data_IF_604433886442
#
_entry.id   IF_604433886442
#
_cell.length_a   1.000
_cell.length_b   1.000
_cell.length_c   1.000
_cell.angle_alpha   90.00
_cell.angle_beta   90.00
_cell.angle_gamma   90.00
#
_symmetry.space_group_name_H-M   'P 1'
#
loop_
_entity.id
_entity.type
_entity.pdbx_description
1 polymer ?
#
# COMPACT_ATOMS: atom_id res chain seq x y z
N UNK A 1 17.80 -7.70 -9.44
CA UNK A 1 17.17 -6.13 -10.13
C UNK A 1 16.09 -6.20 -10.75
N UNK A 2 14.91 -4.93 -10.42
CA UNK A 2 13.42 -4.92 -10.95
C UNK A 2 13.89 -3.58 -12.04
N UNK A 3 13.33 -3.82 -13.15
CA UNK A 3 12.93 -2.83 -14.14
C UNK A 3 12.55 -1.87 -13.84
N UNK A 4 12.48 -0.93 -14.13
CA UNK A 4 11.94 0.46 -13.76
C UNK A 4 11.67 0.71 -12.23
N UNK A 5 11.92 0.02 -11.03
CA UNK A 5 11.78 0.06 -9.38
C UNK A 5 12.81 1.44 -9.43
N UNK A 6 12.23 2.69 -8.41
CA UNK A 6 13.18 3.50 -8.32
C UNK A 6 14.06 2.96 -6.88
N UNK A 7 14.56 3.79 -6.82
CA UNK A 7 15.87 3.81 -5.66
C UNK A 7 14.76 4.81 -4.40
N UNK A 8 15.47 3.94 -3.22
CA UNK A 8 14.31 4.54 -2.30
C UNK A 8 15.57 5.84 -1.35
N UNK A 9 15.02 7.22 -1.47
CA UNK A 9 15.65 8.09 -0.40
C UNK A 9 15.67 8.13 0.88
N UNK A 10 14.23 7.56 1.48
CA UNK A 10 14.37 7.60 2.92
C UNK A 10 15.30 6.62 3.98
N UNK A 11 15.88 7.07 5.04
CA UNK A 11 16.43 6.14 5.81
C UNK A 11 15.27 5.21 6.62
N UNK A 12 15.75 3.82 6.24
CA UNK A 12 15.01 2.83 7.22
C UNK A 12 14.21 2.05 5.66
N UNK A 13 14.22 2.70 4.17
CA UNK A 13 13.84 2.14 3.50
C UNK A 13 14.78 1.44 2.48
N UNK A 14 14.79 -0.02 2.45
CA UNK A 14 16.34 -0.85 1.71
C UNK A 14 15.89 -1.06 0.25
N UNK A 15 14.36 -0.37 -0.66
CA UNK A 15 14.32 -0.81 -1.64
C UNK A 15 14.46 -1.77 -2.48
N UNK A 16 13.85 -2.88 -1.13
CA UNK A 16 14.07 -4.72 -1.76
C UNK A 16 12.71 -5.03 -2.03
N UNK A 17 12.56 -5.94 -2.84
CA UNK A 17 11.78 -7.09 -2.70
C UNK A 17 11.88 -8.64 -2.28
N UNK A 18 11.36 -9.27 -1.46
CA UNK A 18 11.59 -10.22 -0.62
C UNK A 18 10.25 -11.09 -1.14
N UNK A 19 10.59 -12.27 -1.69
CA UNK A 19 9.68 -12.86 -2.36
C UNK A 19 9.76 -14.31 -1.24
N UNK A 20 8.38 -14.93 -0.45
CA UNK A 20 8.79 -16.20 0.19
C UNK A 20 7.20 -16.68 0.71
N UNK A 21 7.54 -17.24 1.61
CA UNK A 21 6.32 -18.34 2.11
C UNK A 21 5.85 -17.88 3.64
N UNK A 22 4.88 -17.52 4.11
CA UNK A 22 4.81 -17.35 5.74
C UNK A 22 3.15 -18.09 5.60
N UNK A 23 3.26 -19.05 6.50
CA UNK A 23 1.89 -19.78 7.08
C UNK A 23 1.10 -20.51 6.12
N UNK A 24 2.34 -21.25 4.77
CA UNK A 24 1.91 -22.00 3.57
C UNK A 24 1.43 -20.77 2.37
N UNK A 25 1.47 -19.64 2.79
CA UNK A 25 1.18 -18.40 1.40
C UNK A 25 2.55 -18.03 0.57
N UNK A 26 2.43 -17.94 -0.06
CA UNK A 26 3.55 -16.87 -1.15
C UNK A 26 3.18 -15.05 -1.05
N UNK A 27 4.04 -14.74 -0.67
CA UNK A 27 4.24 -13.61 -0.17
C UNK A 27 5.45 -12.62 -1.31
N UNK A 28 4.70 -11.47 -1.38
CA UNK A 28 5.78 -10.60 -1.87
C UNK A 28 5.82 -9.54 -0.80
N UNK A 29 7.02 -9.24 -0.32
CA UNK A 29 7.05 -8.10 1.07
C UNK A 29 8.31 -7.06 0.30
N UNK A 30 7.43 -5.84 -0.04
CA UNK A 30 8.71 -4.74 -0.33
C UNK A 30 9.00 -4.02 0.94
N UNK A 31 10.36 -4.04 1.35
CA UNK A 31 11.23 -3.49 2.56
C UNK A 31 11.43 -2.11 1.89
N UNK A 32 10.31 -0.87 2.19
CA UNK A 32 10.81 0.29 1.82
C UNK A 32 9.66 0.78 0.74
N UNK A 33 9.25 2.04 1.02
CA UNK A 33 8.05 2.21 -0.22
C UNK A 33 8.63 3.78 -0.73
N UNK A 34 7.88 4.31 -1.71
CA UNK A 34 8.56 5.97 -2.40
C UNK A 34 7.39 6.96 -2.05
N UNK A 35 7.77 8.04 -1.87
CA UNK A 35 6.89 9.23 -0.93
C UNK A 35 6.76 10.46 -2.33
N UNK A 36 5.75 10.96 -2.31
CA UNK A 36 5.57 12.06 -3.16
C UNK A 36 6.41 13.12 -2.40
N UNK A 37 6.35 12.87 -1.12
CA UNK A 37 7.77 14.18 -0.97
C UNK A 37 9.06 14.26 -1.08
N UNK A 38 9.36 13.11 -1.87
CA UNK A 38 10.72 12.80 -2.45
C UNK A 38 10.93 13.12 -4.14
N UNK A 39 9.34 14.16 -4.19
CA UNK A 39 9.22 14.77 -5.40
C UNK A 39 8.76 13.31 -6.93
N UNK A 40 9.16 12.57 -5.88
CA UNK A 40 7.98 11.17 -7.33
C UNK A 40 6.49 11.67 -7.47
N UNK A 41 6.23 11.20 -8.74
CA UNK A 41 5.13 11.51 -9.38
C UNK A 41 4.27 10.26 -9.23
N UNK A 42 2.89 10.89 -9.50
CA UNK A 42 2.07 9.17 -8.91
C UNK A 42 2.20 7.82 -9.24
N UNK A 43 2.57 7.68 -10.72
CA UNK A 43 3.35 6.70 -11.51
C UNK A 43 4.14 5.81 -10.52
N UNK A 44 4.73 6.65 -10.07
CA UNK A 44 6.09 5.97 -9.06
C UNK A 44 5.61 5.57 -7.55
N UNK A 45 4.92 6.82 -7.01
CA UNK A 45 4.25 6.42 -5.71
C UNK A 45 3.51 4.55 -5.68
N UNK A 46 2.77 4.71 -7.13
CA UNK A 46 1.96 3.54 -6.99
C UNK A 46 2.35 2.09 -7.47
N UNK A 47 3.90 2.53 -7.77
CA UNK A 47 4.88 1.02 -8.73
C UNK A 47 4.44 -0.01 -7.76
N UNK A 48 4.84 -0.43 -6.43
CA UNK A 48 4.63 -0.91 -5.77
C UNK A 48 3.72 -2.03 -5.61
N UNK A 49 1.75 -1.34 -5.64
CA UNK A 49 0.62 -2.21 -5.56
C UNK A 49 1.07 -2.28 -6.91
N UNK A 50 1.11 -1.65 -8.01
CA UNK A 50 1.02 -2.25 -9.62
C UNK A 50 1.91 -3.37 -9.84
N UNK A 51 3.12 -3.35 -9.18
CA UNK A 51 3.90 -4.21 -9.77
C UNK A 51 3.10 -5.73 -8.88
N UNK A 52 2.78 -5.83 -7.52
CA UNK A 52 2.27 -6.67 -6.57
C UNK A 52 1.11 -7.00 -7.50
N UNK A 53 0.33 -6.50 -8.40
CA UNK A 53 -0.91 -6.72 -8.49
C UNK A 53 -0.65 -7.80 -9.72
N UNK A 54 0.65 -7.25 -10.79
CA UNK A 54 0.87 -7.77 -11.89
C UNK A 54 1.69 -9.14 -11.85
N UNK A 55 2.50 -9.28 -10.50
CA UNK A 55 2.47 -10.47 -10.31
C UNK A 55 1.42 -11.55 -9.59
N UNK A 56 0.35 -11.04 -9.62
CA UNK A 56 -0.99 -12.06 -9.15
C UNK A 56 -1.35 -12.31 -7.94
N UNK A 57 -0.70 -11.02 -7.13
CA UNK A 57 -1.00 -10.63 -5.40
C UNK A 57 -2.57 -10.26 -5.88
N UNK A 58 -3.65 -10.72 -5.05
CA UNK A 58 -4.71 -10.73 -5.04
C UNK A 58 -5.16 -9.76 -3.34
N UNK A 59 -4.46 -10.13 -2.78
CA UNK A 59 -4.35 -8.96 -1.56
C UNK A 59 -2.70 -8.13 -1.51
N UNK A 60 -3.26 -6.65 -0.89
CA UNK A 60 -1.96 -5.83 -0.42
C UNK A 60 -2.58 -5.64 0.69
N UNK A 61 -1.26 -5.61 1.42
CA UNK A 61 -1.13 -5.04 3.06
C UNK A 61 0.06 -3.82 2.90
N UNK A 62 -0.51 -3.18 3.05
CA UNK A 62 -0.17 -1.42 3.68
C UNK A 62 0.46 -0.81 4.66
N UNK A 63 1.67 -1.42 5.25
CA UNK A 63 1.85 -0.90 6.38
C UNK A 63 2.43 0.49 6.63
N UNK A 64 2.15 1.52 7.84
CA UNK A 64 2.85 2.96 7.97
C UNK A 64 3.49 3.18 9.11
N UNK A 65 3.70 4.64 8.96
CA UNK A 65 4.02 5.04 10.39
C UNK A 65 3.31 6.18 10.63
N UNK A 66 2.80 6.64 11.10
CA UNK A 66 1.62 7.68 11.93
C UNK A 66 1.63 8.26 12.97
N UNK A 67 1.64 9.33 13.11
CA UNK A 67 0.97 10.17 14.46
C UNK A 67 -0.47 9.85 14.53
N UNK A 68 -0.44 9.81 16.04
CA UNK A 68 -1.99 9.34 16.68
C UNK A 68 -2.64 10.33 17.22
N UNK A 69 -3.52 10.96 16.59
CA UNK A 69 -4.35 12.10 16.96
C UNK A 69 -5.71 11.41 18.03
N UNK A 70 -6.09 10.35 18.40
CA UNK A 70 -6.96 9.84 18.82
C UNK A 70 -6.83 9.96 20.55
N UNK A 71 -7.56 10.39 21.11
CA UNK A 71 -7.02 10.73 22.58
C UNK A 71 -6.15 9.61 22.64
N UNK A 72 -5.85 9.41 24.11
CA UNK A 72 -5.04 7.70 24.46
C UNK A 72 -4.16 6.88 24.30
N UNK A 73 -3.96 7.31 22.76
CA UNK A 73 -3.45 6.61 21.99
C UNK A 73 -2.01 6.55 22.18
N UNK A 74 -0.98 5.67 22.16
CA UNK A 74 0.16 5.22 22.85
C UNK A 74 1.31 5.22 21.66
N UNK A 75 2.53 5.71 21.78
CA UNK A 75 3.78 5.23 20.73
C UNK A 75 4.17 3.78 20.93
N UNK A 76 4.25 2.79 19.67
CA UNK A 76 3.94 1.56 19.17
C UNK A 76 2.89 0.94 19.41
N UNK A 77 1.76 1.78 19.56
CA UNK A 77 -0.21 1.37 18.70
C UNK A 77 -0.11 0.80 17.56
N UNK A 78 -0.37 -0.28 17.22
CA UNK A 78 -1.19 -0.81 16.18
C UNK A 78 -2.29 -0.51 15.65
N UNK A 79 -2.74 0.18 14.71
CA UNK A 79 -4.20 0.44 14.22
C UNK A 79 -4.96 -0.35 12.82
N UNK A 80 -5.23 -0.75 12.91
CA UNK A 80 -6.16 -0.88 11.28
C UNK A 80 -6.78 0.06 10.86
N UNK A 81 -6.87 0.26 9.54
CA UNK A 81 -7.07 0.67 9.15
C UNK A 81 -8.74 0.39 8.31
N UNK A 82 -9.46 1.17 8.61
CA UNK A 82 -10.97 1.11 7.90
C UNK A 82 -11.66 2.17 7.02
N UNK A 83 -10.92 3.77 6.92
CA UNK A 83 -11.58 4.35 5.58
C UNK A 83 -10.03 5.52 5.73
N UNK A 84 -9.94 6.43 4.86
CA UNK A 84 -8.68 7.33 4.79
C UNK A 84 -9.31 8.64 4.19
N UNK A 85 -9.31 9.85 4.51
CA UNK A 85 -9.24 10.98 3.93
C UNK A 85 -8.56 11.36 3.13
N UNK A 86 -8.17 11.19 1.91
CA UNK A 86 -7.32 12.29 1.37
C UNK A 86 -7.18 13.79 1.06
N UNK A 87 -5.96 14.10 1.60
CA UNK A 87 -5.88 15.70 1.63
C UNK A 87 -4.69 15.88 -0.12
N UNK A 88 -4.11 15.14 -0.70
CA UNK A 88 -3.65 15.22 -1.65
C UNK A 88 -4.05 15.74 -2.95
N UNK A 89 -3.61 17.26 -3.51
CA UNK A 89 -4.22 18.06 -4.48
C UNK A 89 -3.83 16.66 -6.07
N UNK A 90 -4.05 15.38 -5.60
CA UNK A 90 -3.32 14.80 -7.01
C UNK A 90 -3.77 13.23 -6.82
N UNK A 91 -3.58 12.84 -7.69
CA UNK A 91 -4.04 10.60 -7.83
C UNK A 91 -3.01 10.47 -8.19
N UNK A 92 -3.19 9.10 -8.08
CA UNK A 92 -2.32 8.29 -8.82
C UNK A 92 -3.26 7.84 -9.86
N UNK A 93 -4.12 7.74 -9.89
CA UNK A 93 -4.86 7.09 -11.24
C UNK A 93 -5.02 8.50 -12.37
N UNK A 94 -4.61 9.70 -11.91
CA UNK A 94 -4.75 10.73 -13.47
C UNK A 94 -3.51 10.11 -14.14
N UNK A 95 -2.38 9.71 -14.19
CA UNK A 95 -1.05 9.17 -14.75
C UNK A 95 -1.70 8.12 -15.92
N UNK A 96 -2.77 7.05 -15.17
CA UNK A 96 -3.58 6.03 -16.06
C UNK A 96 -4.50 5.90 -16.61
N UNK A 97 -5.00 7.36 -16.32
CA UNK A 97 -6.27 7.66 -17.19
C UNK A 97 -6.38 7.29 -18.97
N UNK A 98 -5.59 7.92 -19.31
CA UNK A 98 -5.23 8.23 -20.61
C UNK A 98 -4.34 6.49 -21.30
N UNK A 99 -4.06 5.60 -20.92
CA UNK A 99 -2.93 4.81 -20.77
C UNK A 99 -4.07 3.46 -20.59
N UNK A 100 -4.59 2.98 -22.20
CA UNK A 100 -5.39 1.73 -22.32
C UNK A 100 -4.70 0.47 -21.64
N UNK A 101 -3.62 0.08 -22.13
CA UNK A 101 -3.25 -0.98 -20.53
C UNK A 101 -3.07 -1.28 -19.31
N UNK A 102 -3.75 0.07 -18.28
CA UNK A 102 -3.63 0.28 -17.58
C UNK A 102 -5.34 0.41 -16.87
N UNK A 103 -5.54 1.19 -17.51
CA UNK A 103 -7.08 1.12 -17.26
C UNK A 103 -8.04 0.48 -17.48
N UNK A 104 -8.02 -0.51 -18.37
CA UNK A 104 -8.47 -1.58 -18.43
C UNK A 104 -10.32 -1.31 -18.32
N UNK A 105 -10.73 -0.18 -18.91
CA UNK A 105 -12.10 0.38 -18.94
C UNK A 105 -12.52 0.28 -17.68
N UNK A 106 -11.77 0.93 -16.71
CA UNK A 106 -12.48 1.67 -15.30
C UNK A 106 -11.72 2.97 -15.30
N UNK A 107 -12.35 3.72 -15.93
CA UNK A 107 -12.23 5.34 -15.72
C UNK A 107 -12.51 5.99 -14.58
N UNK A 108 -13.83 5.53 -13.79
CA UNK A 108 -14.22 5.47 -12.35
C UNK A 108 -13.98 3.97 -11.61
N UNK A 109 -13.14 4.11 -10.31
CA UNK A 109 -12.98 3.40 -9.05
C UNK A 109 -13.65 4.02 -8.02
N UNK A 110 -14.59 3.27 -7.25
CA UNK A 110 -15.38 3.42 -6.42
C UNK A 110 -14.21 3.08 -5.22
N UNK A 111 -14.32 4.23 -4.26
CA UNK A 111 -13.38 3.78 -2.91
C UNK A 111 -14.22 3.04 -2.13
N UNK A 112 -15.53 3.15 -2.19
CA UNK A 112 -16.18 2.64 -1.09
C UNK A 112 -15.97 1.31 -0.43
N UNK A 113 -15.05 0.75 0.66
CA UNK A 113 -14.86 0.31 1.12
C UNK A 113 -13.26 -0.68 0.35
N UNK A 114 -12.70 0.67 -0.17
CA UNK A 114 -10.81 0.27 -0.23
C UNK A 114 -10.34 -0.03 0.58
N UNK A 115 -10.24 -0.27 2.36
CA UNK A 115 -10.20 -1.31 3.14
C UNK A 115 -10.95 -2.60 3.42
N UNK A 116 -10.59 -3.62 3.40
CA UNK A 116 -11.25 -4.99 3.43
C UNK A 116 -11.84 -5.09 4.75
N UNK A 117 -13.09 -5.01 5.06
CA UNK A 117 -13.52 -5.49 6.50
C UNK A 117 -13.52 -6.63 6.60
N UNK A 118 -13.22 -8.00 5.55
CA UNK A 118 -12.95 -9.15 5.93
C UNK A 118 -11.26 -9.27 6.64
N UNK A 119 -10.66 -8.40 6.39
CA UNK A 119 -9.18 -8.59 6.45
C UNK A 119 -9.04 -8.13 8.19
N UNK A 120 -10.24 -6.92 7.81
CA UNK A 120 -9.96 -6.36 9.71
C UNK A 120 -10.39 -6.92 10.81
N UNK A 121 -11.57 -7.60 10.22
CA UNK A 121 -12.03 -9.03 11.45
C UNK A 121 -11.19 -9.82 11.35
N UNK A 122 -10.36 -9.94 10.61
CA UNK A 122 -9.67 -11.18 10.88
C UNK A 122 -8.52 -10.87 11.54
N UNK A 123 -7.71 -10.08 11.23
CA UNK A 123 -6.53 -9.17 12.53
C UNK A 123 -7.09 -8.78 13.55
N UNK A 124 -8.26 -8.06 13.81
CA UNK A 124 -8.93 -8.11 15.25
C UNK A 124 -9.00 -9.35 15.96
N UNK A 125 -9.65 -10.54 15.78
CA UNK A 125 -10.05 -11.55 15.88
C UNK A 125 -8.48 -11.95 16.69
N UNK A 126 -7.85 -11.96 15.75
CA UNK A 126 -6.36 -12.62 16.00
C UNK A 126 -5.87 -11.50 17.42
N UNK A 127 -5.80 -10.59 17.42
CA UNK A 127 -5.63 -9.73 18.35
C UNK A 127 -5.74 -9.74 19.72
N UNK A 128 -7.73 -10.27 19.71
CA UNK A 128 -8.09 -10.38 20.55
C UNK A 128 -7.84 -12.27 21.46
N UNK A 129 -7.52 -12.44 20.84
CA UNK A 129 -6.76 -14.01 20.85
C UNK A 129 -5.07 -14.03 22.08
N UNK A 130 -4.66 -13.14 21.89
CA UNK A 130 -3.42 -12.38 22.15
C UNK A 130 -4.37 -11.75 24.08
#
# INVERSE_FOLDING_TARGET
DIPHMPETGVVGHKGELVAGTIGGKKILCFAGRFHSYEGYSGSIVSFIPRLAAACGCSIYMATNAAGGIMKGMKPGSVMILTDAVGFTRWSPLADVWNHPAANKGREHVSEDAAYSRRLADAVQAIANDQ
#
